data_IF_634165554584
#
_entry.id   IF_634165554584
#
_cell.length_a   1.000
_cell.length_b   1.000
_cell.length_c   1.000
_cell.angle_alpha   90.00
_cell.angle_beta   90.00
_cell.angle_gamma   90.00
#
_symmetry.space_group_name_H-M   'P 1'
#
loop_
_entity.id
_entity.type
_entity.pdbx_description
1 polymer ?
#
# COMPACT_ATOMS: atom_id res chain seq x y z
N UNK A 1 19.86 5.27 -19.56
CA UNK A 1 20.12 4.86 -18.48
C UNK A 1 19.48 3.96 -17.28
N UNK A 2 20.02 2.93 -16.43
CA UNK A 2 19.37 2.56 -15.59
C UNK A 2 20.11 2.53 -14.12
N UNK A 3 19.27 2.12 -12.98
CA UNK A 3 20.10 1.87 -11.50
C UNK A 3 19.32 1.49 -10.86
N UNK A 4 19.50 0.12 -9.85
CA UNK A 4 18.86 -0.41 -8.94
C UNK A 4 19.17 0.12 -7.31
N UNK A 5 17.64 -0.06 -6.38
CA UNK A 5 17.84 0.97 -5.39
C UNK A 5 16.23 0.46 -4.73
N UNK A 6 16.19 0.96 -3.65
CA UNK A 6 15.14 0.35 -2.54
C UNK A 6 14.71 1.54 -2.08
N UNK A 7 13.23 2.34 -2.82
CA UNK A 7 12.73 3.16 -2.92
C UNK A 7 12.57 3.40 -0.75
N UNK A 8 13.25 4.49 -0.34
CA UNK A 8 13.03 5.14 0.65
C UNK A 8 12.13 6.39 1.00
N UNK A 9 11.27 7.42 -0.13
CA UNK A 9 10.47 8.13 0.35
C UNK A 9 10.22 8.30 -1.54
N UNK A 10 8.65 8.34 -1.19
CA UNK A 10 7.72 9.01 -2.24
C UNK A 10 7.65 10.64 -1.83
N UNK A 11 7.78 11.30 -3.03
CA UNK A 11 7.54 12.72 -3.07
C UNK A 11 5.89 13.43 -3.18
N UNK A 12 5.53 14.37 -2.64
CA UNK A 12 4.19 14.66 -2.98
C UNK A 12 4.19 14.74 -4.31
N UNK A 13 2.68 15.05 -4.95
CA UNK A 13 2.45 14.82 -6.21
C UNK A 13 1.96 16.91 -6.23
N UNK A 14 2.89 17.62 -7.17
CA UNK A 14 2.41 19.10 -7.58
C UNK A 14 1.82 19.69 -8.76
N UNK A 15 1.24 20.27 -9.00
CA UNK A 15 0.95 20.89 -10.28
C UNK A 15 1.62 22.21 -10.27
N UNK A 16 2.55 21.61 -11.84
CA UNK A 16 3.52 22.87 -12.39
C UNK A 16 2.82 23.02 -13.29
N UNK A 17 2.75 24.43 -14.13
CA UNK A 17 2.51 25.51 -15.18
C UNK A 17 3.90 25.68 -15.53
N UNK A 18 4.12 25.24 -16.64
CA UNK A 18 5.36 25.56 -17.83
C UNK A 18 5.09 27.15 -18.52
N UNK A 19 6.24 27.55 -18.98
CA UNK A 19 6.36 28.76 -19.67
C UNK A 19 5.21 28.75 -20.99
N UNK A 20 4.63 27.80 -21.74
CA UNK A 20 3.72 27.70 -22.33
C UNK A 20 2.60 27.92 -22.07
N UNK A 21 2.34 27.69 -20.71
CA UNK A 21 0.93 27.59 -19.98
C UNK A 21 0.30 26.44 -19.76
N UNK A 22 0.93 25.29 -20.03
CA UNK A 22 0.45 24.01 -19.78
C UNK A 22 0.55 23.63 -18.29
N UNK A 23 -0.43 22.57 -17.74
CA UNK A 23 -0.17 22.82 -16.52
C UNK A 23 0.24 21.25 -16.43
N UNK A 24 1.01 20.43 -15.90
CA UNK A 24 1.32 19.16 -15.78
C UNK A 24 1.54 19.14 -14.20
N UNK A 25 1.45 17.44 -13.92
CA UNK A 25 1.83 16.93 -12.60
C UNK A 25 3.12 16.43 -12.48
N UNK A 26 3.85 16.71 -11.46
CA UNK A 26 5.16 16.27 -11.10
C UNK A 26 5.31 15.75 -9.75
N UNK A 27 5.58 14.74 -9.91
CA UNK A 27 6.22 13.72 -8.75
C UNK A 27 7.20 13.53 -8.69
N UNK A 28 8.08 12.92 -7.43
CA UNK A 28 9.36 11.97 -7.44
C UNK A 28 9.10 11.10 -6.35
N UNK A 29 10.20 10.15 -6.46
CA UNK A 29 11.09 9.56 -5.88
C UNK A 29 12.24 9.41 -5.11
N UNK A 30 12.74 8.92 -4.15
CA UNK A 30 14.47 8.80 -3.36
C UNK A 30 14.32 7.18 -3.25
N UNK A 31 15.83 7.09 -4.35
CA UNK A 31 15.75 5.56 -3.63
C UNK A 31 17.12 5.84 -3.32
N UNK A 32 17.71 4.59 -2.13
CA UNK A 32 18.92 4.35 -1.86
C UNK A 32 19.01 3.50 -2.56
N UNK A 33 20.49 3.22 -2.95
CA UNK A 33 21.48 3.03 -4.20
C UNK A 33 22.19 1.90 -3.77
N UNK A 34 21.76 0.49 -3.88
CA UNK A 34 22.69 -0.63 -3.64
C UNK A 34 24.44 -0.67 -3.71
N UNK A 35 25.13 -1.02 -3.26
CA UNK A 35 26.44 -1.19 -3.46
C UNK A 35 27.22 -0.62 -1.97
N UNK A 36 28.61 -0.74 -2.37
CA UNK A 36 29.28 -0.48 -1.22
C UNK A 36 29.23 1.23 -0.49
N UNK A 37 28.93 1.83 -1.65
CA UNK A 37 28.69 3.08 -1.04
C UNK A 37 27.14 3.41 -1.09
N UNK A 38 25.73 3.44 -0.53
CA UNK A 38 24.70 3.43 -0.59
C UNK A 38 24.33 5.30 -0.30
N UNK A 39 24.11 5.68 -1.40
CA UNK A 39 23.54 7.30 -1.92
C UNK A 39 22.43 6.78 -2.10
N UNK A 40 21.94 8.16 -1.50
CA UNK A 40 20.18 8.65 -1.64
C UNK A 40 20.01 9.43 -3.25
N UNK A 41 19.50 8.85 -4.09
CA UNK A 41 19.28 9.70 -5.55
C UNK A 41 17.48 10.12 -5.64
N UNK A 42 17.60 11.27 -6.06
CA UNK A 42 16.11 11.65 -6.18
C UNK A 42 16.03 11.66 -7.76
N UNK A 43 14.56 11.37 -7.47
CA UNK A 43 14.18 11.26 -9.35
C UNK A 43 12.63 11.62 -9.41
N UNK A 44 12.49 12.31 -10.69
CA UNK A 44 10.97 12.94 -10.70
C UNK A 44 11.03 12.72 -12.20
N UNK A 45 9.94 12.83 -11.76
CA UNK A 45 8.29 12.51 -13.01
C UNK A 45 7.63 13.51 -13.39
N UNK A 46 6.87 13.56 -14.78
CA UNK A 46 5.91 14.12 -15.29
C UNK A 46 5.13 13.54 -16.04
N UNK A 47 4.12 14.39 -16.17
CA UNK A 47 2.81 13.84 -16.37
C UNK A 47 1.64 12.82 -15.88
N UNK A 48 0.84 12.97 -15.89
CA UNK A 48 -0.36 12.13 -15.31
C UNK A 48 -0.11 10.67 -15.26
N UNK A 49 0.45 10.33 -16.30
CA UNK A 49 0.59 8.83 -16.61
C UNK A 49 1.76 8.22 -15.70
N UNK A 50 2.49 9.13 -15.43
CA UNK A 50 4.05 8.36 -15.16
C UNK A 50 3.83 8.94 -12.85
N UNK A 51 3.30 9.80 -13.37
CA UNK A 51 2.73 10.45 -11.18
C UNK A 51 2.06 9.34 -11.23
N UNK A 52 1.28 9.12 -12.40
CA UNK A 52 0.12 7.38 -11.58
C UNK A 52 1.08 6.13 -11.18
N UNK A 53 2.20 6.07 -11.82
CA UNK A 53 3.12 5.04 -11.37
C UNK A 53 3.46 5.00 -9.94
N UNK A 54 3.66 5.98 -9.79
CA UNK A 54 3.97 6.18 -7.94
C UNK A 54 2.82 5.56 -7.41
N UNK A 55 1.64 6.09 -7.62
CA UNK A 55 0.66 5.01 -6.24
C UNK A 55 0.52 3.82 -6.37
N UNK A 56 1.61 3.07 -7.29
CA UNK A 56 1.28 1.41 -6.77
C UNK A 56 2.74 1.26 -6.53
N UNK A 57 3.72 2.10 -5.80
CA UNK A 57 4.92 1.41 -5.42
C UNK A 57 4.61 2.73 -3.96
N UNK A 58 5.16 1.43 -3.23
CA UNK A 58 5.13 1.81 -1.68
C UNK A 58 6.94 1.81 -1.27
N UNK A 59 7.63 2.44 -0.62
CA UNK A 59 8.49 2.39 -0.07
C UNK A 59 8.72 0.94 0.93
N UNK A 60 10.08 1.39 0.74
CA UNK A 60 11.31 -0.53 1.21
C UNK A 60 10.80 -1.20 0.26
N UNK A 61 10.29 -1.01 -0.97
CA UNK A 61 10.47 -2.03 -2.53
C UNK A 61 11.80 -2.08 -2.97
N UNK A 62 12.37 -3.28 -3.12
CA UNK A 62 13.70 -2.62 -4.54
C UNK A 62 12.91 -2.29 -5.79
N UNK A 63 13.48 -1.73 -6.75
CA UNK A 63 13.33 -1.44 -7.72
C UNK A 63 14.58 -1.11 -8.73
N UNK A 64 13.87 -1.43 -10.21
CA UNK A 64 14.86 -1.22 -11.18
C UNK A 64 14.30 0.33 -11.56
N UNK A 65 15.12 1.68 -11.94
CA UNK A 65 14.45 2.69 -12.45
C UNK A 65 15.72 2.61 -13.74
N UNK A 66 14.70 2.64 -14.48
CA UNK A 66 15.28 3.53 -16.16
C UNK A 66 15.12 5.02 -15.98
N UNK A 67 15.81 5.84 -16.49
CA UNK A 67 16.37 7.27 -16.35
C UNK A 67 17.06 7.85 -17.63
N UNK A 68 16.71 8.98 -17.62
CA UNK A 68 18.10 10.07 -18.32
C UNK A 68 18.42 11.51 -17.31
N UNK A 69 19.21 12.09 -17.36
CA UNK A 69 19.70 12.96 -16.52
C UNK A 69 19.16 14.56 -17.94
N UNK A 70 18.45 15.33 -17.08
CA UNK A 70 18.57 16.62 -17.93
C UNK A 70 19.67 17.35 -17.53
N UNK A 71 20.07 18.68 -17.49
CA UNK A 71 20.10 19.54 -16.79
C UNK A 71 20.19 21.04 -17.59
N UNK A 72 19.51 21.93 -16.41
CA UNK A 72 19.03 23.19 -16.92
C UNK A 72 20.00 24.27 -16.35
N UNK A 73 20.11 25.43 -17.19
CA UNK A 73 20.66 26.83 -16.22
C UNK A 73 19.88 27.20 -15.33
N UNK A 74 20.30 27.02 -14.35
CA UNK A 74 19.20 28.08 -13.29
C UNK A 74 19.34 29.65 -13.27
N UNK A 75 18.59 30.40 -12.29
CA UNK A 75 18.81 32.10 -12.30
C UNK A 75 19.95 32.88 -12.02
N UNK A 76 20.76 32.09 -11.65
CA UNK A 76 21.83 32.15 -11.26
C UNK A 76 23.15 31.87 -12.01
N UNK A 77 22.69 31.45 -13.59
CA UNK A 77 23.88 30.73 -13.77
C UNK A 77 25.06 29.33 -13.61
N UNK A 78 23.80 29.10 -12.24
CA UNK A 78 24.49 27.50 -11.86
C UNK A 78 23.72 26.64 -12.50
N UNK A 79 24.25 25.17 -13.09
CA UNK A 79 23.49 24.30 -13.45
C UNK A 79 23.26 23.54 -12.43
N UNK A 80 21.54 22.98 -12.82
CA UNK A 80 21.22 21.56 -12.38
C UNK A 80 21.16 20.52 -12.91
N UNK A 81 21.37 19.28 -12.19
CA UNK A 81 21.18 17.74 -13.00
C UNK A 81 19.84 17.56 -12.43
N UNK A 82 18.95 17.09 -12.76
CA UNK A 82 17.79 16.28 -12.58
C UNK A 82 17.57 15.46 -13.07
N UNK A 83 17.47 14.22 -12.03
CA UNK A 83 17.15 12.91 -13.16
C UNK A 83 15.41 12.42 -13.01
N UNK A 84 15.20 11.80 -14.60
CA UNK A 84 13.89 11.81 -15.38
C UNK A 84 14.08 10.68 -15.07
N UNK A 85 12.42 10.36 -14.69
CA UNK A 85 12.31 8.49 -14.72
C UNK A 85 11.57 8.71 -15.68
N UNK A 86 12.25 7.51 -16.57
CA UNK A 86 11.49 7.20 -17.77
C UNK A 86 10.49 5.84 -17.49
N UNK A 87 11.33 4.68 -16.78
CA UNK A 87 10.11 3.22 -16.43
C UNK A 87 10.87 3.19 -14.90
N UNK A 88 9.95 2.64 -14.00
CA UNK A 88 9.70 1.76 -12.82
C UNK A 88 9.68 0.44 -13.09
N UNK A 89 10.32 -0.34 -12.23
CA UNK A 89 9.95 -1.84 -12.48
C UNK A 89 10.13 -1.81 -11.19
N UNK A 90 9.50 -2.27 -10.53
CA UNK A 90 9.49 -3.31 -9.15
C UNK A 90 10.61 -4.78 -9.09
N UNK A 91 11.43 -4.80 -8.19
CA UNK A 91 11.98 -6.20 -8.30
C UNK A 91 11.15 -7.09 -7.46
N UNK A 92 10.47 -7.78 -7.38
CA UNK A 92 9.97 -8.74 -6.98
C UNK A 92 11.11 -9.57 -6.26
N UNK A 93 10.99 -9.02 -5.02
CA UNK A 93 11.81 -10.35 -3.78
C UNK A 93 10.98 -10.97 -4.09
N UNK A 94 11.23 -12.46 -4.46
CA UNK A 94 10.08 -13.46 -5.04
C UNK A 94 10.47 -13.94 -3.04
N UNK A 95 9.37 -13.83 -2.36
CA UNK A 95 8.81 -14.40 -1.48
C UNK A 95 8.00 -14.94 -1.32
N UNK A 96 8.68 -16.46 -1.47
CA UNK A 96 8.14 -17.00 -1.00
C UNK A 96 7.62 -17.50 0.49
N UNK A 97 6.50 -16.72 0.18
CA UNK A 97 5.39 -17.29 1.47
C UNK A 97 4.26 -17.72 0.99
N UNK A 98 4.13 -19.14 0.67
CA UNK A 98 2.75 -19.50 0.79
C UNK A 98 2.18 -19.52 2.47
N UNK A 99 1.82 -18.59 2.55
CA UNK A 99 0.93 -18.82 4.26
C UNK A 99 -0.44 -19.56 3.87
N UNK A 100 -0.77 -20.96 3.69
CA UNK A 100 -1.95 -21.50 3.50
C UNK A 100 -2.60 -20.64 4.98
N UNK A 101 -3.53 -20.34 5.69
CA UNK A 101 -4.69 -19.89 6.31
C UNK A 101 -5.49 -21.43 6.35
N UNK A 102 -5.52 -22.09 8.03
CA UNK A 102 -6.06 -23.27 7.55
C UNK A 102 -7.60 -22.64 7.77
N UNK A 103 -8.46 -23.25 6.88
CA UNK A 103 -10.05 -22.79 7.22
C UNK A 103 -10.87 -23.32 8.40
N UNK A 104 -11.56 -22.40 9.07
CA UNK A 104 -11.99 -22.69 10.22
C UNK A 104 -13.67 -22.94 9.59
N UNK A 105 -13.38 -24.27 9.63
CA UNK A 105 -14.93 -24.86 9.13
C UNK A 105 -15.78 -24.46 10.51
N UNK A 106 -17.18 -23.46 9.95
CA UNK A 106 -18.08 -23.30 10.31
C UNK A 106 -19.54 -24.66 10.33
N UNK A 107 -20.21 -24.70 11.67
CA UNK A 107 -21.24 -26.20 11.93
C UNK A 107 -22.02 -25.39 10.80
N UNK A 108 -22.45 -26.48 9.62
CA UNK A 108 -24.08 -26.04 8.78
C UNK A 108 -24.92 -26.27 10.17
N UNK A 109 -26.03 -25.51 9.93
CA UNK A 109 -27.18 -25.28 10.70
C UNK A 109 -28.26 -26.33 9.59
N UNK A 110 -28.24 -27.27 10.79
CA UNK A 110 -29.58 -28.40 10.58
C UNK A 110 -31.06 -27.47 10.31
N UNK A 111 -31.66 -28.22 8.64
CA UNK A 111 -33.27 -27.75 8.69
C UNK A 111 -34.15 -28.14 9.91
N UNK A 112 -35.04 -27.70 10.30
CA UNK A 112 -36.08 -27.55 10.95
C UNK A 112 -36.96 -28.47 10.51
N UNK A 113 -37.53 -29.72 11.00
CA UNK A 113 -38.60 -30.59 10.89
C UNK A 113 -39.54 -30.07 11.01
N UNK A 114 -40.81 -30.06 10.55
CA UNK A 114 -42.13 -29.81 10.56
C UNK A 114 -42.41 -30.27 11.95
N UNK A 115 -43.06 -29.62 12.85
CA UNK A 115 -44.25 -30.07 14.22
C UNK A 115 -45.96 -30.41 13.21
N UNK A 116 -45.35 -31.78 13.72
CA UNK A 116 -47.54 -32.84 13.73
C UNK A 116 -47.67 -32.03 15.23
N UNK A 117 -49.18 -31.76 14.92
CA UNK A 117 -49.96 -31.42 16.60
C UNK A 117 -50.69 -32.70 16.49
N UNK A 118 -50.19 -33.56 18.02
CA UNK A 118 -50.52 -34.12 18.78
C UNK A 118 -50.51 -34.37 20.74
N UNK A 119 -51.32 -34.50 21.28
CA UNK A 119 -50.93 -35.09 22.85
C UNK A 119 -50.22 -34.18 23.82
N UNK A 120 -51.15 -33.39 24.03
CA UNK A 120 -51.02 -33.89 25.81
C UNK A 120 -50.54 -34.13 26.64
N UNK A 121 -50.39 -32.51 27.85
CA UNK A 121 -50.38 -32.88 29.46
C UNK A 121 -48.39 -33.27 30.08
N UNK A 122 -47.90 -32.78 30.71
CA UNK A 122 -48.54 -32.49 31.80
C UNK A 122 -47.52 -31.25 33.10
N UNK A 123 -47.79 -30.51 33.50
CA UNK A 123 -47.46 -29.92 34.80
C UNK A 123 -45.63 -29.69 35.55
N UNK A 124 -45.54 -28.72 35.70
CA UNK A 124 -44.89 -28.03 37.27
C UNK A 124 -43.52 -27.52 37.12
N UNK A 125 -42.86 -26.43 37.50
CA UNK A 125 -41.89 -26.14 38.26
C UNK A 125 -40.56 -25.72 38.17
N UNK A 126 -39.74 -24.86 38.35
CA UNK A 126 -38.53 -24.44 38.87
C UNK A 126 -37.81 -23.37 38.13
N UNK A 127 -38.17 -22.15 38.20
CA UNK A 127 -36.97 -21.69 39.07
C UNK A 127 -35.68 -20.62 38.64
N UNK A 128 -35.89 -19.18 38.50
CA UNK A 128 -34.81 -18.26 38.86
C UNK A 128 -33.39 -18.76 37.99
N UNK A 129 -33.17 -17.40 37.16
CA UNK A 129 -32.69 -16.38 37.40
C UNK A 129 -31.60 -15.91 36.84
N UNK A 130 -31.36 -14.41 36.44
CA UNK A 130 -30.60 -13.62 35.65
C UNK A 130 -29.38 -13.28 36.41
N UNK A 131 -28.10 -13.36 36.40
CA UNK A 131 -27.07 -12.50 36.53
C UNK A 131 -26.40 -11.79 35.36
N UNK A 132 -26.36 -10.16 35.07
CA UNK A 132 -25.56 -9.89 34.67
C UNK A 132 -24.75 -8.89 35.29
N UNK A 133 -23.41 -9.15 35.17
CA UNK A 133 -21.84 -8.61 35.77
C UNK A 133 -20.66 -8.82 34.58
N UNK A 134 -20.64 -7.24 34.10
CA UNK A 134 -20.26 -6.03 34.62
C UNK A 134 -19.15 -6.12 35.75
N UNK A 135 -18.18 -6.25 35.21
CA UNK A 135 -16.69 -6.45 35.99
C UNK A 135 -15.10 -6.12 34.41
N UNK A 136 -15.09 -5.33 34.48
CA UNK A 136 -13.87 -4.89 34.08
C UNK A 136 -12.49 -4.15 35.32
N UNK A 137 -11.73 -4.52 35.09
CA UNK A 137 -11.06 -4.52 35.89
C UNK A 137 -10.17 -2.78 35.79
N UNK A 138 -9.37 -2.20 36.85
CA UNK A 138 -9.19 -0.80 36.53
C UNK A 138 -7.19 -0.76 36.38
N UNK A 139 -6.83 -0.47 35.78
CA UNK A 139 -5.84 0.62 35.23
C UNK A 139 -4.43 -0.24 34.29
#
# INVERSE_FOLDING_TARGET
MEINGTIIKILPVEEVTFNDGTKKLKGGFVIMREGEFPKPVAFELFGEDRVAMLSNIAAGIPVKVNFYADSHEGKNGNYYTTLKCLSITPLVMQNSSNITMPAVQYPQAVPPSAVNPGASEVSAQGTAGLPTDDDLPPF
#
